data_IF_972324192155
#
_entry.id   IF_972324192155
#
_cell.length_a   1.000
_cell.length_b   1.000
_cell.length_c   1.000
_cell.angle_alpha   90.00
_cell.angle_beta   90.00
_cell.angle_gamma   90.00
#
_symmetry.space_group_name_H-M   'P 1'
#
loop_
_entity.id
_entity.type
_entity.pdbx_description
1 polymer ?
#
# COMPACT_ATOMS: atom_id res chain seq x y z
N UNK A 1 -30.63 -16.32 10.78
CA UNK A 1 -28.83 -16.03 10.47
C UNK A 1 -28.36 -15.26 9.16
N UNK A 2 -27.83 -14.06 8.92
CA UNK A 2 -27.95 -13.67 7.93
C UNK A 2 -26.80 -13.80 7.31
N UNK A 3 -26.28 -14.42 5.80
CA UNK A 3 -25.53 -15.01 5.57
C UNK A 3 -24.14 -14.40 5.04
N UNK A 4 -24.38 -13.09 5.04
CA UNK A 4 -23.52 -12.69 5.09
C UNK A 4 -22.25 -12.47 6.76
N UNK A 5 -22.91 -12.68 7.79
CA UNK A 5 -21.87 -12.43 8.38
C UNK A 5 -20.66 -13.47 8.18
N UNK A 6 -21.05 -14.50 7.77
CA UNK A 6 -19.93 -15.82 7.57
C UNK A 6 -18.56 -15.30 6.63
N UNK A 7 -18.86 -14.38 5.92
CA UNK A 7 -17.65 -14.31 4.90
C UNK A 7 -17.05 -12.37 5.85
N UNK A 8 -17.31 -11.82 7.22
CA UNK A 8 -16.56 -10.51 7.52
C UNK A 8 -15.51 -11.15 8.19
N UNK A 9 -15.14 -12.21 8.64
CA UNK A 9 -13.82 -12.47 8.99
C UNK A 9 -12.96 -12.75 7.72
N UNK A 10 -13.12 -13.03 6.71
CA UNK A 10 -12.24 -12.97 5.13
C UNK A 10 -12.27 -11.94 4.94
N UNK A 11 -13.38 -11.24 4.95
CA UNK A 11 -13.16 -9.10 4.34
C UNK A 11 -11.95 -8.66 5.50
N UNK A 12 -12.49 -9.15 6.58
CA UNK A 12 -11.12 -8.71 7.33
C UNK A 12 -9.66 -8.77 7.08
N UNK A 13 -9.59 -9.89 6.86
CA UNK A 13 -8.29 -10.58 6.09
C UNK A 13 -7.90 -10.15 5.05
N UNK A 14 -8.62 -9.68 4.42
CA UNK A 14 -8.49 -9.25 2.63
C UNK A 14 -8.01 -7.97 2.95
N UNK A 15 -8.38 -7.30 3.83
CA UNK A 15 -8.27 -5.50 3.97
C UNK A 15 -6.55 -5.62 5.00
N UNK A 16 -6.57 -6.35 5.52
CA UNK A 16 -5.36 -6.39 6.86
C UNK A 16 -4.27 -6.65 5.43
N UNK A 17 -4.77 -7.93 4.75
CA UNK A 17 -3.83 -8.63 4.00
C UNK A 17 -3.17 -7.49 2.49
N UNK A 18 -3.95 -6.55 2.04
CA UNK A 18 -4.09 -6.10 1.20
C UNK A 18 -2.89 -4.86 2.19
N UNK A 19 -3.46 -3.75 3.19
CA UNK A 19 -2.72 -3.48 3.96
C UNK A 19 -1.02 -3.57 4.03
N UNK A 20 -0.71 -4.94 4.42
CA UNK A 20 0.46 -5.60 4.63
C UNK A 20 1.15 -5.51 3.67
N UNK A 21 0.57 -5.76 1.79
CA UNK A 21 1.07 -5.68 1.15
C UNK A 21 2.04 -4.31 0.54
N UNK A 22 0.34 -3.59 0.80
CA UNK A 22 0.72 -2.19 0.59
C UNK A 22 2.08 -1.52 0.97
N UNK A 23 2.42 -1.86 2.46
CA UNK A 23 3.22 -1.53 3.50
C UNK A 23 4.32 -2.37 2.99
N UNK A 24 4.46 -3.57 2.45
CA UNK A 24 5.62 -4.36 2.55
C UNK A 24 6.49 -3.94 1.19
N UNK A 25 5.61 -3.74 0.14
CA UNK A 25 5.72 -2.95 -1.17
C UNK A 25 6.59 -1.93 -1.30
N UNK A 26 6.15 -0.86 -0.52
CA UNK A 26 6.64 0.48 0.22
C UNK A 26 8.10 0.29 0.31
N UNK A 27 8.20 -0.59 1.15
CA UNK A 27 9.05 -0.56 1.77
C UNK A 27 10.49 -1.87 0.96
N UNK A 28 9.90 -2.09 -0.14
CA UNK A 28 10.63 -3.06 -0.74
C UNK A 28 11.14 -2.44 -1.81
N UNK A 29 10.45 -1.41 -2.32
CA UNK A 29 10.90 0.11 -3.39
C UNK A 29 11.86 0.87 -2.53
N UNK A 30 11.52 1.05 -1.30
CA UNK A 30 12.91 1.82 -0.54
C UNK A 30 14.14 1.26 -0.71
N UNK A 31 14.32 -0.40 -0.24
CA UNK A 31 15.63 -1.06 -0.61
C UNK A 31 16.01 -0.81 -1.55
N UNK A 32 15.13 -1.40 -3.05
CA UNK A 32 15.62 -0.92 -4.15
C UNK A 32 16.39 0.37 -4.51
N UNK A 33 15.72 1.21 -4.27
CA UNK A 33 16.41 2.46 -4.47
C UNK A 33 17.86 2.75 -3.85
N UNK A 34 17.96 2.19 -2.62
CA UNK A 34 19.07 2.13 -1.70
C UNK A 34 20.14 1.29 -2.45
N UNK A 35 19.74 0.48 -2.85
CA UNK A 35 20.37 -0.80 -3.52
C UNK A 35 21.06 -0.21 -4.85
N UNK A 36 20.18 0.17 -5.31
CA UNK A 36 20.40 0.67 -7.17
C UNK A 36 20.94 2.06 -7.49
N UNK A 37 22.10 1.92 -8.53
CA UNK A 37 22.59 3.08 -9.29
C UNK A 37 21.34 3.81 -9.71
N UNK A 38 21.36 5.25 -8.91
CA UNK A 38 20.15 6.39 -9.24
C UNK A 38 20.90 7.32 -9.95
N UNK A 39 20.71 6.87 -11.20
CA UNK A 39 21.23 7.62 -12.49
C UNK A 39 20.01 8.52 -13.36
N UNK A 40 20.65 9.47 -13.69
CA UNK A 40 19.24 10.22 -15.06
C UNK A 40 18.95 8.77 -15.24
N UNK A 41 19.50 7.92 -16.04
CA UNK A 41 18.83 7.44 -17.03
C UNK A 41 17.47 6.32 -16.40
N UNK A 42 18.49 5.80 -15.79
CA UNK A 42 17.61 4.37 -14.65
C UNK A 42 16.25 5.22 -14.03
N UNK A 43 16.16 6.42 -13.78
CA UNK A 43 14.55 7.90 -12.60
C UNK A 43 13.68 8.12 -14.28
N UNK A 44 14.20 8.23 -15.14
CA UNK A 44 13.81 8.87 -16.60
C UNK A 44 13.07 7.72 -17.30
N UNK A 45 13.84 6.94 -17.69
CA UNK A 45 13.43 5.90 -18.62
C UNK A 45 13.84 4.45 -18.17
N UNK A 46 14.14 4.14 -17.25
CA UNK A 46 15.09 2.82 -16.65
C UNK A 46 13.95 2.01 -15.14
N UNK A 47 14.75 1.31 -15.14
CA UNK A 47 13.64 0.61 -13.52
C UNK A 47 13.17 1.09 -12.77
N UNK A 48 13.82 1.98 -12.28
CA UNK A 48 13.46 2.94 -10.95
C UNK A 48 11.96 3.32 -11.19
N UNK A 49 11.53 3.78 -12.72
CA UNK A 49 10.39 4.51 -13.20
C UNK A 49 9.24 3.04 -13.85
N UNK A 50 9.36 2.25 -13.92
CA UNK A 50 8.81 1.04 -13.96
C UNK A 50 8.11 0.69 -12.78
N UNK A 51 9.60 0.28 -11.86
CA UNK A 51 9.37 -0.05 -10.46
C UNK A 51 8.13 1.14 -9.76
N UNK A 52 8.17 2.05 -9.68
CA UNK A 52 7.33 3.82 -9.38
C UNK A 52 6.20 3.09 -9.89
N UNK A 53 5.59 3.06 -11.46
CA UNK A 53 4.25 3.11 -11.78
C UNK A 53 3.80 1.58 -11.07
N UNK A 54 4.41 0.30 -11.36
CA UNK A 54 3.96 -0.62 -10.84
C UNK A 54 3.40 -0.56 -9.17
N UNK A 55 4.32 0.06 -8.44
CA UNK A 55 3.81 0.60 -7.09
C UNK A 55 2.87 1.05 -7.13
N UNK A 56 2.48 2.14 -7.78
CA UNK A 56 1.37 3.08 -7.73
C UNK A 56 0.00 2.32 -8.32
N UNK A 57 0.09 1.45 -8.96
CA UNK A 57 -1.05 0.55 -9.61
C UNK A 57 -0.93 -0.71 -8.39
N UNK A 58 -0.51 -0.81 -7.74
CA UNK A 58 -0.73 -1.69 -6.19
C UNK A 58 -1.51 -1.31 -5.55
N UNK A 59 -0.65 0.35 -5.62
CA UNK A 59 -1.45 0.90 -4.69
C UNK A 59 -2.75 0.79 -4.79
N UNK A 60 -3.16 1.90 -6.01
CA UNK A 60 -4.59 1.77 -6.36
C UNK A 60 -5.36 0.52 -5.97
N UNK A 61 -4.96 -0.93 -6.35
CA UNK A 61 -5.41 -2.15 -6.35
C UNK A 61 -6.03 -2.24 -4.67
N UNK A 62 -4.87 -2.22 -3.96
CA UNK A 62 -4.57 -2.83 -2.57
C UNK A 62 -5.51 -1.30 -1.93
N UNK A 63 -5.74 -0.18 -2.14
CA UNK A 63 -6.66 1.03 -1.42
C UNK A 63 -8.42 0.46 -1.58
N UNK A 64 -8.52 -0.28 -2.92
CA UNK A 64 -9.69 -0.45 -3.39
C UNK A 64 -10.01 -1.31 -2.59
N UNK A 65 -9.24 -2.57 -2.12
CA UNK A 65 -9.51 -3.62 -1.07
C UNK A 65 -9.83 -3.16 -0.06
N UNK A 66 -8.94 -1.92 0.81
CA UNK A 66 -8.97 -1.46 2.07
C UNK A 66 -10.13 -1.10 2.20
N UNK A 67 -10.67 -0.17 1.35
CA UNK A 67 -11.74 0.81 1.30
C UNK A 67 -13.33 -0.36 1.41
N UNK A 68 -13.13 -0.87 0.63
CA UNK A 68 -14.34 -2.03 -0.14
C UNK A 68 -14.49 -2.62 1.11
N UNK A 69 -13.16 -3.51 2.00
CA UNK A 69 -13.27 -4.42 2.79
C UNK A 69 -14.02 -3.45 4.00
N UNK A 70 -13.18 -2.13 4.66
CA UNK A 70 -13.71 -1.67 5.75
C UNK A 70 -15.21 -0.30 5.46
N UNK A 71 -15.61 -0.15 4.11
CA UNK A 71 -17.19 0.03 3.98
C UNK A 71 -17.75 -1.17 4.24
N UNK A 72 -17.57 -2.23 4.16
CA UNK A 72 -18.20 -3.73 3.82
C UNK A 72 -18.31 -4.31 5.57
N UNK A 73 -17.11 -3.62 6.38
CA UNK A 73 -17.43 -4.17 8.04
C UNK A 73 -18.32 -3.41 8.56
N UNK A 74 -18.35 -1.83 8.37
CA UNK A 74 -18.80 -0.42 8.62
C UNK A 74 -19.92 -0.49 8.57
N UNK A 75 -20.55 -1.28 7.41
CA UNK A 75 -22.10 -1.65 6.96
C UNK A 75 -22.57 -2.63 8.36
N UNK A 76 -22.12 -3.56 8.28
CA UNK A 76 -21.87 -4.30 9.50
C UNK A 76 -21.93 -4.49 10.72
N UNK A 77 -21.70 -3.41 10.89
CA UNK A 77 -21.34 -2.30 12.70
C UNK A 77 -20.42 -3.50 13.43
N UNK A 78 -19.66 -4.04 12.94
CA UNK A 78 -18.13 -4.68 13.37
C UNK A 78 -17.51 -3.91 14.04
N UNK A 79 -17.14 -3.55 15.15
CA UNK A 79 -15.57 -3.19 15.74
C UNK A 79 -14.10 -3.60 15.08
N UNK A 80 -13.91 -4.68 14.18
CA UNK A 80 -13.02 -5.00 13.29
C UNK A 80 -12.93 -3.96 12.30
N UNK A 81 -14.13 -3.05 11.83
CA UNK A 81 -14.08 -2.11 11.10
C UNK A 81 -12.76 -1.18 11.33
N UNK A 82 -12.67 -0.82 12.51
CA UNK A 82 -11.54 0.49 12.85
C UNK A 82 -10.37 -0.35 12.59
N UNK A 83 -10.27 -1.15 12.83
CA UNK A 83 -8.92 -2.19 13.19
C UNK A 83 -8.33 -1.82 11.75
N UNK A 84 -9.43 -2.38 10.45
CA UNK A 84 -8.82 -2.32 9.74
C UNK A 84 -8.40 -1.12 8.98
N UNK A 85 -9.31 -0.35 9.09
CA UNK A 85 -8.85 1.04 9.07
C UNK A 85 -7.64 1.50 9.33
N UNK A 86 -7.14 0.93 11.01
CA UNK A 86 -5.81 1.60 11.84
C UNK A 86 -4.65 0.98 10.69
N UNK A 87 -5.06 -0.46 10.36
CA UNK A 87 -4.03 -1.31 9.24
C UNK A 87 -3.79 -0.30 8.21
N UNK A 88 -4.89 0.32 7.74
CA UNK A 88 -4.97 0.77 5.91
C UNK A 88 -3.92 2.01 6.63
N UNK A 89 -4.21 2.76 7.33
CA UNK A 89 -3.85 4.38 7.68
C UNK A 89 -2.20 4.01 7.75
N UNK A 90 -2.02 2.95 8.87
CA UNK A 90 -0.46 2.73 9.11
C UNK A 90 0.12 2.18 7.72
N UNK A 91 -0.13 1.99 6.90
CA UNK A 91 -0.17 1.34 5.44
C UNK A 91 0.57 2.34 4.72
N UNK A 92 -0.88 3.68 4.42
CA UNK A 92 -0.92 5.02 3.90
C UNK A 92 0.21 5.85 4.53
N UNK A 93 0.71 5.76 5.70
CA UNK A 93 1.57 6.42 6.77
C UNK A 93 3.11 5.97 6.34
N UNK A 94 3.53 4.53 6.33
CA UNK A 94 4.35 3.97 5.39
C UNK A 94 4.90 4.56 3.94
N UNK A 95 3.74 4.32 2.93
CA UNK A 95 3.82 4.57 2.02
C UNK A 95 4.13 6.62 1.79
N UNK A 96 3.45 7.30 2.68
CA UNK A 96 3.72 8.74 2.75
C UNK A 96 5.47 8.80 3.14
N UNK A 97 5.90 8.47 4.13
CA UNK A 97 7.14 8.59 4.83
C UNK A 97 7.89 7.94 3.78
N UNK A 98 8.05 7.07 3.01
CA UNK A 98 8.76 6.09 1.95
C UNK A 98 8.68 7.07 0.42
N UNK A 99 7.99 7.37 0.48
CA UNK A 99 8.02 8.74 -0.55
C UNK A 99 8.58 9.97 -0.29
N UNK A 100 8.01 10.70 0.74
CA UNK A 100 9.04 11.60 1.55
C UNK A 100 10.66 11.40 1.25
N UNK A 101 10.80 10.44 1.93
CA UNK A 101 12.37 9.97 1.71
C UNK A 101 13.34 9.89 0.33
N UNK A 102 12.39 8.95 -0.69
CA UNK A 102 12.87 8.42 -1.86
C UNK A 102 12.68 9.58 -3.01
N UNK A 103 11.80 10.99 -2.89
CA UNK A 103 11.99 12.10 -3.61
C UNK A 103 12.94 12.61 -3.52
N UNK A 104 13.67 13.25 -2.58
CA UNK A 104 15.03 13.65 -2.84
C UNK A 104 16.46 12.94 -2.99
N UNK A 105 15.90 11.68 -2.78
CA UNK A 105 16.91 10.71 -3.30
C UNK A 105 17.12 10.81 -4.55
N UNK A 106 15.63 10.56 -5.67
CA UNK A 106 15.34 10.58 -6.97
C UNK A 106 15.94 12.25 -7.75
N UNK A 107 15.63 12.88 -6.53
CA UNK A 107 16.00 14.50 -7.51
C UNK A 107 17.60 14.96 -7.24
N UNK A 108 18.15 14.29 -6.37
CA UNK A 108 19.84 14.07 -6.03
C UNK A 108 20.25 13.32 -7.54
N UNK A 109 19.51 12.33 -7.99
CA UNK A 109 20.53 11.65 -9.20
C UNK A 109 21.00 12.68 -10.36
N UNK A 110 22.29 12.09 -10.48
CA UNK A 110 23.33 12.35 -10.66
C UNK A 110 23.13 12.09 -12.78
#
# INVERSE_FOLDING_TARGET
MNPGSANLPVVYRLAVGASMILGASWLAYLVYLISAPITRQSVYMGPITFYAGALMAISGAAMLVIIGGIAILARAHQTMAKRAALWGAGALLIGCLVFAVTRPLIDRAV
#
